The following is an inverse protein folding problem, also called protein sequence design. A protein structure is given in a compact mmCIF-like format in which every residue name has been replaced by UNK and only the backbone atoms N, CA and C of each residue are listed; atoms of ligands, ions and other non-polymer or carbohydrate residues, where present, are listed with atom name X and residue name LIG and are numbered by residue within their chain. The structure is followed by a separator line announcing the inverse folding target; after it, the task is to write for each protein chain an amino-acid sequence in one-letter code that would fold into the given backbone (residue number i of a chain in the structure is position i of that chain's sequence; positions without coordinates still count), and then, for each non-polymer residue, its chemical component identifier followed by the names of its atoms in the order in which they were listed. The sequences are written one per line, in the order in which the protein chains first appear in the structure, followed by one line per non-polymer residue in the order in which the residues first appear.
data_IF_714212861831
#
_entry.id   IF_714212861831
#
_cell.length_a   1.000
_cell.length_b   1.000
_cell.length_c   1.000
_cell.angle_alpha   90.00
_cell.angle_beta   90.00
_cell.angle_gamma   90.00
#
_symmetry.space_group_name_H-M   'P 1'
#
loop_
_entity.id
_entity.type
_entity.pdbx_description
1 polymer ?
#
# COMPACT_ATOMS: atom_id res chain seq x y z
N UNK A 1 31.42 25.37 -15.58
CA UNK A 1 31.09 23.83 -14.66
C UNK A 1 30.25 23.53 -14.00
N UNK A 2 29.18 23.80 -13.91
CA UNK A 2 27.80 23.43 -13.10
C UNK A 2 27.17 22.57 -13.94
N UNK A 3 27.33 21.11 -12.73
CA UNK A 3 26.39 19.96 -13.17
C UNK A 3 25.06 20.13 -12.22
N UNK A 4 24.33 21.63 -12.80
CA UNK A 4 22.93 21.95 -12.29
C UNK A 4 22.34 22.59 -13.38
N UNK A 5 21.31 21.67 -13.87
CA UNK A 5 20.41 22.08 -15.25
C UNK A 5 19.36 23.19 -14.34
N UNK A 6 18.94 24.06 -15.08
CA UNK A 6 18.18 25.07 -14.54
C UNK A 6 16.57 24.41 -15.25
N UNK A 7 16.22 23.58 -14.35
CA UNK A 7 15.06 22.94 -14.82
C UNK A 7 13.56 24.26 -14.94
N UNK A 8 13.94 25.45 -14.89
CA UNK A 8 13.17 26.52 -15.21
C UNK A 8 13.16 27.42 -15.82
N UNK A 9 14.51 26.76 -17.04
CA UNK A 9 14.57 27.42 -18.69
C UNK A 9 13.54 26.17 -19.66
N UNK A 10 13.80 24.76 -19.03
CA UNK A 10 13.18 23.77 -19.65
C UNK A 10 12.18 22.86 -19.08
N UNK A 11 10.82 23.70 -18.87
CA UNK A 11 10.07 23.32 -17.64
C UNK A 11 9.39 21.91 -17.49
N UNK A 12 10.11 20.83 -17.26
CA UNK A 12 9.39 19.34 -16.75
C UNK A 12 10.44 18.18 -16.75
N UNK A 13 11.51 18.63 -17.02
CA UNK A 13 12.63 16.82 -17.78
C UNK A 13 13.85 17.42 -17.30
N UNK A 14 15.02 16.84 -16.76
CA UNK A 14 16.40 16.86 -17.03
C UNK A 14 16.30 15.93 -18.36
N UNK A 15 17.94 16.98 -19.04
CA UNK A 15 18.41 16.23 -20.43
C UNK A 15 18.62 15.05 -20.45
N UNK A 16 19.03 14.04 -19.08
CA UNK A 16 19.28 12.63 -19.33
C UNK A 16 18.36 12.05 -19.18
N UNK A 17 16.84 12.16 -18.95
CA UNK A 17 15.48 11.37 -19.47
C UNK A 17 15.47 11.13 -21.19
N UNK A 18 16.21 10.36 -21.77
CA UNK A 18 15.19 10.22 -22.93
C UNK A 18 13.88 9.75 -23.41
N UNK A 19 12.96 9.07 -22.27
CA UNK A 19 11.85 9.04 -22.26
C UNK A 19 10.64 10.26 -22.34
N UNK A 20 11.69 11.67 -22.18
CA UNK A 20 10.91 13.17 -21.88
C UNK A 20 10.93 13.58 -23.40
N UNK A 21 11.25 13.28 -24.53
CA UNK A 21 11.30 13.90 -25.57
C UNK A 21 10.12 13.52 -26.71
N UNK A 22 9.71 12.02 -26.05
CA UNK A 22 8.33 11.50 -27.12
C UNK A 22 6.85 11.45 -25.60
N UNK A 23 7.09 11.92 -24.73
CA UNK A 23 6.67 11.86 -23.73
C UNK A 23 5.57 13.31 -23.68
N UNK A 24 3.82 13.80 -23.63
CA UNK A 24 3.48 14.76 -23.67
C UNK A 24 3.37 15.15 -22.26
N UNK A 25 3.30 16.99 -21.66
CA UNK A 25 3.34 17.44 -20.36
C UNK A 25 1.94 17.29 -19.96
N UNK A 26 2.25 16.85 -18.42
CA UNK A 26 1.09 17.02 -17.62
C UNK A 26 0.52 18.09 -17.38
N UNK A 27 -0.39 18.84 -16.93
CA UNK A 27 -0.94 19.97 -16.44
C UNK A 27 -1.01 20.13 -15.05
N UNK A 28 0.20 20.66 -14.41
CA UNK A 28 0.24 20.38 -12.29
C UNK A 28 -0.83 20.71 -12.01
N UNK A 29 -1.34 21.73 -12.27
CA UNK A 29 -2.78 21.61 -11.38
C UNK A 29 -3.75 20.65 -11.03
N UNK A 30 -4.28 20.08 -12.51
CA UNK A 30 -4.92 18.56 -12.62
C UNK A 30 -4.01 17.67 -11.74
N UNK A 31 -3.27 17.87 -12.14
CA UNK A 31 -2.05 16.30 -11.24
C UNK A 31 -2.10 16.54 -9.68
N UNK A 32 -2.13 17.81 -9.20
CA UNK A 32 -2.03 17.93 -8.06
C UNK A 32 -3.41 17.83 -7.14
N UNK A 33 -4.44 18.43 -7.88
CA UNK A 33 -6.13 18.10 -7.45
C UNK A 33 -6.13 17.27 -7.61
N UNK A 34 -5.86 16.29 -8.63
CA UNK A 34 -6.04 14.94 -8.78
C UNK A 34 -5.65 13.85 -7.52
N UNK A 35 -4.25 13.82 -7.23
CA UNK A 35 -3.50 13.52 -6.53
C UNK A 35 -3.81 13.73 -5.08
N UNK A 36 -4.48 14.69 -4.87
CA UNK A 36 -4.98 15.11 -3.31
C UNK A 36 -5.73 14.43 -2.85
N UNK A 37 -7.06 15.01 -4.13
CA UNK A 37 -8.74 14.28 -3.67
C UNK A 37 -8.51 12.52 -3.74
N UNK A 38 -7.74 11.84 -4.86
CA UNK A 38 -8.12 10.86 -5.21
C UNK A 38 -6.97 9.89 -3.87
N UNK A 39 -5.94 10.31 -3.84
CA UNK A 39 -5.32 9.28 -2.91
C UNK A 39 -5.49 10.05 -0.80
N UNK A 40 -5.61 11.07 -0.84
CA UNK A 40 -6.14 11.19 0.48
C UNK A 40 -7.50 10.48 1.03
N UNK A 41 -8.50 10.31 -0.16
CA UNK A 41 -9.42 9.81 0.08
C UNK A 41 -8.93 8.17 -0.31
N UNK A 42 -8.56 7.54 -1.15
CA UNK A 42 -8.25 6.26 -0.91
C UNK A 42 -7.42 5.73 0.32
N UNK A 43 -6.79 6.47 0.73
CA UNK A 43 -5.63 5.88 1.97
C UNK A 43 -7.05 5.61 2.84
N UNK A 44 -7.21 6.21 3.60
CA UNK A 44 -7.97 6.38 4.84
C UNK A 44 -9.01 4.95 4.57
N UNK A 45 -9.91 5.01 3.16
CA UNK A 45 -10.47 3.91 3.29
C UNK A 45 -10.03 2.16 2.48
N UNK A 46 -9.06 2.24 2.59
CA UNK A 46 -8.09 0.81 2.67
C UNK A 46 -7.06 1.11 3.71
N UNK A 47 -6.47 1.89 4.63
CA UNK A 47 -5.69 1.33 5.61
C UNK A 47 -6.92 1.27 6.77
N UNK A 48 -8.05 1.73 7.40
CA UNK A 48 -8.88 1.83 8.46
C UNK A 48 -9.56 0.00 8.37
N UNK A 49 -9.89 -0.07 6.99
CA UNK A 49 -10.74 -1.65 7.43
C UNK A 49 -9.81 -2.62 7.39
N UNK A 50 -8.92 -2.41 6.11
CA UNK A 50 -7.81 -3.34 6.04
C UNK A 50 -6.87 -4.10 7.93
N UNK A 51 -6.69 -3.22 8.74
CA UNK A 51 -6.27 -3.51 9.90
C UNK A 51 -7.12 -3.99 11.03
N UNK A 52 -8.45 -3.26 10.70
CA UNK A 52 -9.80 -3.76 11.51
C UNK A 52 -10.07 -5.62 11.23
N UNK A 53 -10.36 -5.60 9.94
CA UNK A 53 -10.58 -7.18 9.30
C UNK A 53 -9.48 -7.81 9.74
N UNK A 54 -8.04 -7.57 9.68
CA UNK A 54 -6.93 -8.78 9.81
C UNK A 54 -7.19 -8.82 11.33
N UNK A 55 -7.40 -7.87 12.19
CA UNK A 55 -7.45 -8.02 13.83
C UNK A 55 -8.55 -8.89 14.10
N UNK A 56 -9.93 -8.60 13.30
CA UNK A 56 -11.07 -9.86 14.13
C UNK A 56 -11.13 -10.86 13.52
N UNK A 57 -10.21 -10.96 12.44
CA UNK A 57 -9.91 -12.73 11.66
C UNK A 57 -8.75 -13.06 12.41
N UNK A 58 -8.08 -12.37 13.29
CA UNK A 58 -6.99 -13.54 14.25
C UNK A 58 -7.86 -13.75 15.64
N UNK A 59 -8.36 -12.46 15.85
CA UNK A 59 -9.25 -12.44 17.29
C UNK A 59 -7.91 -12.42 18.22
N UNK A 60 -8.22 -13.44 19.86
CA UNK A 60 -7.59 -13.19 20.97
C UNK A 60 -6.19 -13.88 20.81
N UNK A 61 -6.00 -14.82 19.69
CA UNK A 61 -4.93 -15.48 19.65
C UNK A 61 -3.40 -15.29 18.97
N UNK A 62 -2.52 -14.78 19.87
CA UNK A 62 -1.18 -14.47 19.29
C UNK A 62 -1.48 -13.53 18.53
N UNK A 63 -1.81 -12.53 19.13
CA UNK A 63 -2.40 -11.05 17.92
C UNK A 63 -1.07 -9.87 17.83
N UNK A 64 -0.45 -10.15 18.72
CA UNK A 64 1.31 -9.22 18.67
C UNK A 64 1.80 -9.70 17.75
N UNK A 65 2.18 -10.93 17.57
CA UNK A 65 3.09 -11.75 16.60
C UNK A 65 2.78 -11.70 15.49
N UNK A 66 1.67 -11.80 15.12
CA UNK A 66 1.13 -12.27 13.81
C UNK A 66 0.58 -10.20 13.08
N UNK A 67 0.25 -9.28 13.89
CA UNK A 67 0.64 -8.10 14.08
C UNK A 67 2.08 -7.23 12.86
N UNK A 68 2.50 -7.84 14.04
CA UNK A 68 4.04 -7.59 13.71
C UNK A 68 4.41 -7.81 12.38
N UNK A 69 4.14 -9.16 11.88
CA UNK A 69 4.95 -9.85 10.63
C UNK A 69 3.72 -9.02 9.76
N UNK A 70 2.72 -8.62 9.98
CA UNK A 70 1.85 -7.80 8.85
C UNK A 70 2.52 -6.63 8.78
N UNK A 71 3.22 -5.93 9.52
CA UNK A 71 3.40 -4.72 9.90
C UNK A 71 5.09 -4.74 9.46
N UNK A 72 5.67 -5.65 9.51
CA UNK A 72 6.95 -6.16 9.01
C UNK A 72 7.29 -5.88 7.35
N UNK A 73 5.99 -6.69 6.98
CA UNK A 73 5.87 -6.70 5.57
C UNK A 73 5.40 -5.32 4.91
N UNK A 74 4.36 -4.86 5.59
CA UNK A 74 4.09 -3.19 5.54
C UNK A 74 4.82 -2.20 5.35
N UNK A 75 6.36 -2.44 6.30
CA UNK A 75 7.28 -1.46 6.44
C UNK A 75 8.46 -1.68 5.07
N UNK A 76 8.92 -3.03 4.75
CA UNK A 76 9.62 -3.63 3.83
C UNK A 76 8.82 -3.07 2.49
N UNK A 77 7.99 -3.05 2.47
CA UNK A 77 7.19 -2.48 1.16
C UNK A 77 7.30 -1.14 0.90
N UNK A 78 7.23 -0.73 1.97
CA UNK A 78 7.67 0.65 2.02
C UNK A 78 8.97 1.25 1.54
N UNK A 79 9.52 0.74 2.54
CA UNK A 79 11.18 1.06 1.82
C UNK A 79 11.56 0.26 0.16
N UNK A 80 11.03 -0.62 -0.52
CA UNK A 80 11.79 -1.39 -1.27
C UNK A 80 11.35 -0.43 -2.46
N UNK A 81 9.74 0.12 -2.26
CA UNK A 81 8.92 0.87 -3.13
C UNK A 81 9.28 1.60 -3.71
N UNK A 82 9.45 3.08 -3.45
CA UNK A 82 10.34 4.20 -3.85
C UNK A 82 11.32 3.36 -4.54
N UNK A 83 12.38 2.82 -4.31
CA UNK A 83 13.68 2.61 -4.85
C UNK A 83 13.58 1.76 -6.16
N UNK A 84 12.39 0.87 -6.76
CA UNK A 84 12.45 0.12 -7.38
C UNK A 84 11.45 1.34 -8.40
N UNK A 85 10.66 2.25 -7.62
CA UNK A 85 9.46 2.93 -8.56
C UNK A 85 10.82 3.79 -9.58
N UNK A 86 11.59 4.69 -8.72
CA UNK A 86 12.59 5.42 -9.20
C UNK A 86 13.35 4.99 -9.91
N UNK A 87 14.38 4.00 -9.79
CA UNK A 87 15.30 3.09 -10.45
C UNK A 87 14.46 3.01 -12.39
N UNK A 88 13.25 2.46 -11.97
CA UNK A 88 12.11 1.97 -13.10
C UNK A 88 11.68 3.59 -14.05
N UNK A 89 11.68 4.83 -13.16
CA UNK A 89 11.29 5.85 -13.43
C UNK A 89 12.27 6.57 -14.57
N UNK A 90 13.70 6.43 -14.02
CA UNK A 90 14.69 6.76 -14.48
C UNK A 90 14.86 5.78 -15.77
N UNK A 91 14.62 4.83 -16.04
CA UNK A 91 14.92 3.93 -17.16
C UNK A 91 14.35 4.24 -17.92
N UNK A 92 12.96 4.11 -17.61
CA UNK A 92 11.36 3.71 -18.65
C UNK A 92 10.20 4.98 -18.79
N UNK A 93 10.66 6.14 -18.07
CA UNK A 93 9.40 6.95 -17.98
C UNK A 93 8.71 6.66 -16.66
N UNK A 94 7.52 7.45 -16.71
CA UNK A 94 6.69 7.28 -15.89
C UNK A 94 5.26 6.17 -16.11
N UNK A 95 4.96 5.71 -17.27
CA UNK A 95 4.15 4.81 -17.73
C UNK A 95 4.26 3.51 -16.67
N UNK A 96 5.66 2.93 -16.64
CA UNK A 96 5.45 2.01 -16.36
C UNK A 96 5.79 1.53 -14.86
N UNK A 97 5.67 2.58 -14.08
CA UNK A 97 5.99 2.42 -12.67
C UNK A 97 3.97 2.81 -12.39
N UNK A 98 3.24 3.19 -13.33
CA UNK A 98 2.22 3.41 -13.09
C UNK A 98 1.57 2.25 -13.46
N UNK A 99 1.54 1.43 -14.50
CA UNK A 99 1.57 0.45 -14.87
C UNK A 99 1.47 -0.78 -14.26
N UNK A 100 2.91 -0.93 -13.38
CA UNK A 100 3.08 -1.91 -12.56
C UNK A 100 2.29 -1.37 -11.26
N UNK A 101 2.02 -0.57 -10.32
CA UNK A 101 0.62 0.17 -9.42
C UNK A 101 -0.70 -0.22 -10.00
N UNK A 102 -1.05 -0.37 -11.36
CA UNK A 102 -2.38 -0.80 -11.27
C UNK A 102 -2.23 -2.54 -11.69
N UNK A 103 -1.85 -2.78 -12.22
CA UNK A 103 -1.49 -4.62 -12.27
C UNK A 103 -1.68 -5.01 -10.81
N UNK A 104 -0.90 -5.01 -9.39
CA UNK A 104 -1.08 -5.18 -8.10
C UNK A 104 -1.97 -4.40 -7.93
N UNK A 105 -2.42 -3.70 -7.72
CA UNK A 105 -3.48 -3.51 -6.97
C UNK A 105 -4.91 -4.35 -7.69
N UNK A 106 -4.86 -4.60 -8.91
CA UNK A 106 -6.06 -5.68 -9.79
C UNK A 106 -5.53 -6.61 -8.78
N UNK A 107 -4.16 -7.13 -9.01
CA UNK A 107 -4.18 -8.44 -8.39
C UNK A 107 -4.41 -8.38 -6.76
N UNK A 108 -4.21 -7.31 -5.97
CA UNK A 108 -4.97 -7.98 -4.44
C UNK A 108 -6.06 -7.21 -4.62
N UNK A 109 -6.71 -6.85 -5.57
CA UNK A 109 -8.62 -7.21 -5.94
C UNK A 109 -9.26 -8.41 -6.00
N UNK A 110 -8.18 -9.35 -7.25
CA UNK A 110 -8.78 -10.24 -7.24
C UNK A 110 -8.05 -11.49 -6.45
N UNK A 111 -6.96 -11.82 -5.56
CA UNK A 111 -6.84 -11.93 -4.29
C UNK A 111 -7.93 -11.91 -3.29
N UNK A 112 -7.87 -10.73 -2.98
CA UNK A 112 -9.31 -10.58 -2.31
C UNK A 112 -10.79 -11.23 -2.06
N UNK A 113 -11.19 -11.18 -3.28
CA UNK A 113 -12.31 -11.61 -3.88
C UNK A 113 -12.19 -13.31 -3.91
N UNK A 114 -10.84 -14.06 -4.51
CA UNK A 114 -11.15 -15.07 -4.07
C UNK A 114 -10.90 -15.76 -2.73
N UNK A 115 -10.22 -15.12 -1.78
CA UNK A 115 -10.30 -15.34 -0.43
C UNK A 115 -11.32 -14.84 0.45
N UNK A 116 -12.33 -13.97 -0.09
CA UNK A 116 -13.72 -13.31 0.57
C UNK A 116 -14.13 -14.51 1.32
N UNK A 117 -14.22 -15.69 1.25
CA UNK A 117 -14.87 -16.77 1.69
C UNK A 117 -14.04 -16.74 3.10
N UNK A 118 -12.54 -17.25 3.14
CA UNK A 118 -11.93 -17.32 4.19
C UNK A 118 -11.73 -15.71 5.38
N UNK A 119 -12.09 -14.41 4.66
CA UNK A 119 -11.93 -13.07 5.46
C UNK A 119 -13.19 -13.20 6.26
N UNK A 120 -13.79 -14.83 7.10
CA UNK A 120 -14.74 -14.52 8.10
C UNK A 120 -14.74 -13.96 9.37
N UNK A 121 -14.97 -13.06 9.89
CA UNK A 121 -14.18 -12.73 11.51
C UNK A 121 -14.77 -14.17 12.41
N UNK A 122 -13.72 -14.03 13.38
CA UNK A 122 -13.91 -15.11 14.21
C UNK A 122 -14.68 -15.11 15.11
N UNK A 123 -15.83 -16.06 14.82
CA UNK A 123 -16.98 -16.53 16.06
C UNK A 123 -16.66 -16.54 17.47
N UNK A 124 -16.37 -15.77 18.25
CA UNK A 124 -16.19 -16.22 19.91
C UNK A 124 -16.68 -17.15 20.36
N UNK A 125 -17.02 -18.49 20.75
CA UNK A 125 -18.11 -19.11 21.52
C UNK A 125 -16.96 -18.99 22.73
N UNK A 126 -17.64 -18.19 23.97
CA UNK A 126 -18.84 -17.21 24.75
C UNK A 126 -18.27 -16.26 24.54
N UNK A 127 -19.86 -15.41 24.38
CA UNK A 127 -19.27 -13.54 24.61
C UNK A 127 -19.05 -13.03 25.55
N UNK A 128 -19.64 -14.00 26.43
CA UNK A 128 -19.20 -13.00 28.26
C UNK A 128 -18.03 -13.97 29.01
N UNK A 129 -17.33 -14.23 29.12
CA UNK A 129 -16.60 -14.95 29.97
C UNK A 129 -15.50 -14.36 30.20
N UNK A 130 -14.80 -14.89 31.26
CA UNK A 130 -13.52 -14.42 31.89
C UNK A 130 -12.34 -14.79 30.99
N UNK A 131 -11.55 -13.86 30.69
CA UNK A 131 -9.93 -14.08 29.35
C UNK A 131 -9.25 -14.72 30.33
N UNK A 132 -9.01 -15.89 29.98
CA UNK A 132 -8.17 -17.32 30.53
C UNK A 132 -6.83 -17.36 29.37
N UNK A 133 -5.49 -17.27 30.24
CA UNK A 133 -4.55 -17.18 29.30
C UNK A 133 -3.99 -18.58 29.01
N UNK A 134 -3.90 -18.82 28.03
CA UNK A 134 -3.47 -20.59 27.86
C UNK A 134 -1.75 -20.41 26.66
N UNK A 135 -0.96 -21.23 26.87
CA UNK A 135 -0.06 -21.48 26.01
C UNK A 135 -0.06 -20.60 24.55
N UNK A 136 -1.12 -21.03 23.87
CA UNK A 136 -1.02 -20.49 22.42
C UNK A 136 -2.02 -19.39 22.06
N UNK A 137 -2.76 -19.01 23.40
CA UNK A 137 -3.82 -17.55 22.96
C UNK A 137 -4.43 -17.38 24.35
N UNK A 138 -6.04 -16.63 24.18
CA UNK A 138 -6.49 -16.24 25.28
C UNK A 138 -7.92 -16.88 25.01
N UNK A 139 -8.31 -18.03 26.04
CA UNK A 139 -9.67 -19.21 26.17
C UNK A 139 -10.89 -18.36 27.06
N UNK A 140 -12.25 -18.03 26.44
CA UNK A 140 -13.08 -17.56 27.30
C UNK A 140 -13.55 -18.41 27.82
N UNK A 141 -13.71 -18.57 29.14
CA UNK A 141 -14.26 -19.49 29.82
C UNK A 141 -15.87 -18.99 30.51
N UNK A 142 -16.89 -19.45 30.29
CA UNK A 142 -18.35 -18.77 31.68
C UNK A 142 -17.76 -18.82 32.82
#
# INVERSE_FOLDING_TARGET
NSTVEDTVYSGGCLQHYHWCAYTPRVPFFLYSFAATVLFGLAFPFLASPVGTLYSQILGPRNQGLMQGIFEFFGSSARFLGPIISTTLFEKSGYLWPMLIQLTLLIGCIILNIIFRHRLIPLRLKPEIGVPTKYKFGTFYRL
#
